data_IF_970043463134
#
_entry.id   IF_970043463134
#
_cell.length_a   1.000
_cell.length_b   1.000
_cell.length_c   1.000
_cell.angle_alpha   90.00
_cell.angle_beta   90.00
_cell.angle_gamma   90.00
#
_symmetry.space_group_name_H-M   'P 1'
#
loop_
_entity.id
_entity.type
_entity.pdbx_description
1 polymer ?
#
# COMPACT_ATOMS: atom_id res chain seq x y z
N UNK A 1 14.70 13.68 32.83
CA UNK A 1 15.96 14.18 32.64
C UNK A 1 16.98 14.69 33.24
N UNK A 2 17.85 13.79 33.70
CA UNK A 2 18.59 14.22 34.75
C UNK A 2 19.44 15.29 34.21
N UNK A 3 20.28 16.05 35.02
CA UNK A 3 21.63 16.77 34.60
C UNK A 3 22.75 16.57 34.07
N UNK A 4 22.88 15.01 34.05
CA UNK A 4 23.57 14.09 33.63
C UNK A 4 23.40 13.85 31.99
N UNK A 5 22.27 13.72 31.59
CA UNK A 5 22.28 13.78 30.08
C UNK A 5 22.93 14.63 29.51
N UNK A 6 22.56 15.85 29.85
CA UNK A 6 23.17 16.76 29.24
C UNK A 6 24.39 17.12 28.86
N UNK A 7 25.40 16.26 29.14
CA UNK A 7 26.90 16.55 29.27
C UNK A 7 27.54 15.22 28.14
N UNK A 8 26.62 14.60 27.57
CA UNK A 8 27.29 13.62 26.57
C UNK A 8 27.16 13.75 25.23
N UNK A 9 28.47 13.94 24.65
CA UNK A 9 28.93 14.52 23.41
C UNK A 9 28.98 13.32 22.58
N UNK A 10 28.40 13.32 21.54
CA UNK A 10 28.35 12.08 19.94
C UNK A 10 29.14 12.48 19.19
N UNK A 11 30.03 12.04 18.28
CA UNK A 11 30.57 11.72 17.09
C UNK A 11 29.36 11.20 16.53
N UNK A 12 29.38 11.76 15.24
CA UNK A 12 28.47 10.93 14.22
C UNK A 12 28.79 11.10 12.77
N UNK A 13 29.53 10.10 12.55
CA UNK A 13 29.87 9.34 10.93
C UNK A 13 29.10 8.87 10.06
N UNK A 14 29.21 9.23 8.86
CA UNK A 14 28.77 8.39 7.68
C UNK A 14 29.69 7.64 7.56
N UNK A 15 29.07 5.66 7.33
CA UNK A 15 30.21 5.05 6.93
C UNK A 15 30.77 4.79 5.79
N UNK A 16 29.94 5.16 4.70
CA UNK A 16 30.33 5.40 3.38
C UNK A 16 28.94 3.96 2.39
N UNK A 17 28.18 3.80 3.11
CA UNK A 17 27.41 3.06 2.76
C UNK A 17 25.97 3.22 2.77
N UNK A 18 25.14 2.78 2.04
CA UNK A 18 23.62 3.24 2.10
C UNK A 18 22.58 2.36 2.31
N UNK A 19 21.43 2.61 2.82
CA UNK A 19 20.58 1.43 3.10
C UNK A 19 19.96 0.57 2.07
N UNK A 20 18.94 -0.23 2.09
CA UNK A 20 18.56 -0.73 0.87
C UNK A 20 17.48 -0.30 0.24
N UNK A 21 17.41 -0.16 -1.52
CA UNK A 21 17.04 0.28 -1.79
C UNK A 21 17.14 1.64 -2.24
N UNK A 22 17.88 2.47 -2.01
CA UNK A 22 18.36 3.98 -1.88
C UNK A 22 19.76 4.00 -2.82
N UNK A 23 19.90 4.65 -4.32
CA UNK A 23 20.57 5.73 -5.35
C UNK A 23 21.63 6.42 -5.04
N UNK A 24 22.67 6.11 -5.10
CA UNK A 24 23.49 6.93 -4.49
C UNK A 24 23.63 8.46 -5.21
N UNK A 25 23.15 8.41 -6.34
CA UNK A 25 22.95 9.90 -6.94
C UNK A 25 21.73 10.58 -6.12
N UNK A 26 20.55 9.73 -6.41
CA UNK A 26 19.45 10.41 -5.68
C UNK A 26 19.76 10.73 -4.63
N UNK A 27 20.47 10.11 -3.15
CA UNK A 27 20.78 10.60 -2.18
C UNK A 27 21.52 11.62 -2.49
N UNK A 28 23.02 11.49 -2.80
CA UNK A 28 23.54 12.71 -3.43
C UNK A 28 22.82 14.13 -3.63
N UNK A 29 22.01 14.34 -4.58
CA UNK A 29 20.77 15.02 -4.99
C UNK A 29 20.09 15.40 -3.67
N UNK A 30 19.56 14.66 -3.00
CA UNK A 30 18.60 15.26 -1.75
C UNK A 30 19.25 15.81 -1.17
N UNK A 31 20.30 15.20 -0.40
CA UNK A 31 21.73 16.21 0.30
C UNK A 31 21.70 17.18 0.19
N UNK A 32 22.48 17.55 -0.98
CA UNK A 32 23.12 18.45 -1.84
C UNK A 32 21.84 20.01 -2.02
N UNK A 33 20.89 19.89 -2.22
CA UNK A 33 18.99 20.37 -2.23
C UNK A 33 19.32 20.93 -0.75
N UNK A 34 19.34 19.91 0.47
CA UNK A 34 18.85 20.36 1.60
C UNK A 34 19.75 21.32 2.53
N UNK A 35 21.10 20.86 2.12
CA UNK A 35 22.04 21.73 2.67
C UNK A 35 22.67 22.83 1.74
N UNK A 36 21.74 23.23 0.54
CA UNK A 36 22.30 24.26 -0.34
C UNK A 36 23.62 24.20 -0.99
N UNK A 37 24.47 22.74 -1.11
CA UNK A 37 25.58 23.00 -1.71
C UNK A 37 25.83 22.47 -3.15
N UNK A 38 27.06 22.38 -3.49
CA UNK A 38 26.96 21.20 -5.42
C UNK A 38 27.08 19.89 -4.96
N UNK A 39 26.33 18.69 -5.46
CA UNK A 39 26.68 17.74 -5.60
C UNK A 39 27.72 17.32 -5.56
N UNK A 40 28.67 17.83 -6.23
CA UNK A 40 30.00 17.76 -5.89
C UNK A 40 30.58 17.47 -4.50
N UNK A 41 29.86 18.25 -3.72
CA UNK A 41 30.57 18.01 -2.17
C UNK A 41 30.27 16.95 -1.64
N UNK A 42 28.79 16.56 -2.06
CA UNK A 42 28.31 15.49 -1.23
C UNK A 42 28.73 14.49 -1.83
N UNK A 43 29.47 14.17 -2.83
CA UNK A 43 29.76 12.93 -3.69
C UNK A 43 31.07 12.53 -3.26
N UNK A 44 31.99 13.68 -2.50
CA UNK A 44 32.99 13.50 -1.70
C UNK A 44 32.82 12.37 -0.01
N UNK A 45 32.03 12.38 0.40
CA UNK A 45 31.55 11.71 1.44
C UNK A 45 31.38 10.45 1.13
N UNK A 46 31.42 9.81 -0.05
CA UNK A 46 31.03 8.50 -0.32
C UNK A 46 32.57 7.54 -0.65
N UNK A 47 33.22 7.88 0.43
CA UNK A 47 34.87 7.38 0.25
C UNK A 47 34.72 5.98 1.12
N UNK A 48 35.74 5.19 0.93
CA UNK A 48 36.15 3.92 1.79
C UNK A 48 36.57 4.06 2.91
N UNK A 49 35.62 3.98 3.67
CA UNK A 49 35.46 4.19 5.34
C UNK A 49 34.84 5.54 5.89
N UNK A 50 34.00 5.99 4.92
CA UNK A 50 33.46 7.06 5.26
C UNK A 50 33.97 8.59 5.50
N UNK A 51 33.26 9.57 6.70
CA UNK A 51 32.87 10.48 6.70
C UNK A 51 32.94 11.22 8.06
N UNK A 52 33.15 11.95 8.87
CA UNK A 52 32.63 12.70 9.97
C UNK A 52 32.09 13.48 9.56
N UNK A 53 30.54 13.83 9.94
CA UNK A 53 29.10 14.30 9.68
C UNK A 53 29.67 15.87 10.55
N UNK A 54 29.55 15.36 12.22
CA UNK A 54 29.73 15.96 13.38
C UNK A 54 30.52 15.17 14.54
N UNK A 55 32.01 15.92 14.79
CA UNK A 55 32.77 15.94 15.70
C UNK A 55 32.77 15.58 17.29
N UNK A 56 31.17 16.62 17.70
CA UNK A 56 30.65 16.79 18.88
C UNK A 56 29.26 17.31 18.54
N UNK A 57 28.57 16.06 18.92
CA UNK A 57 26.87 16.59 18.80
C UNK A 57 26.46 16.08 20.29
N UNK A 58 25.42 16.43 20.44
CA UNK A 58 24.63 16.60 22.07
C UNK A 58 23.46 15.61 21.18
N UNK A 59 22.69 14.83 22.55
CA UNK A 59 21.95 14.08 21.48
C UNK A 59 20.85 14.43 20.95
N UNK A 60 20.31 15.76 21.18
CA UNK A 60 19.28 16.01 20.65
C UNK A 60 20.00 16.46 18.91
N UNK A 61 20.84 16.71 19.20
CA UNK A 61 21.58 17.12 17.37
C UNK A 61 22.18 15.65 17.18
N UNK A 62 22.17 14.50 17.76
CA UNK A 62 22.40 12.92 17.06
C UNK A 62 20.96 12.66 16.75
N UNK A 63 20.21 12.73 17.33
CA UNK A 63 18.45 12.72 16.99
C UNK A 63 18.02 12.67 15.82
N UNK A 64 18.40 13.99 15.75
CA UNK A 64 17.94 14.79 14.29
C UNK A 64 18.86 14.95 12.92
N UNK A 65 19.66 14.58 13.44
CA UNK A 65 21.42 13.92 11.84
C UNK A 65 20.69 12.80 11.78
N UNK A 66 20.61 11.39 12.60
CA UNK A 66 20.22 10.71 12.22
C UNK A 66 18.65 9.97 11.74
N UNK A 67 17.51 10.91 12.06
CA UNK A 67 16.46 11.18 11.53
C UNK A 67 16.04 11.65 10.21
N UNK A 68 17.23 12.81 10.03
CA UNK A 68 17.56 13.15 8.61
C UNK A 68 17.97 12.37 7.53
N UNK A 69 19.14 11.64 7.92
CA UNK A 69 20.10 11.04 7.11
C UNK A 69 19.60 9.93 6.96
N UNK A 70 19.19 9.08 7.80
CA UNK A 70 18.34 7.68 7.71
C UNK A 70 17.00 7.73 6.64
N UNK A 71 16.50 9.02 6.49
CA UNK A 71 15.42 8.78 5.70
C UNK A 71 15.90 9.58 4.47
N UNK A 72 17.16 9.45 3.98
CA UNK A 72 17.88 10.05 2.61
C UNK A 72 18.61 8.69 2.81
N UNK A 73 18.68 8.39 3.44
CA UNK A 73 19.23 6.03 3.36
C UNK A 73 20.59 6.34 3.58
N UNK A 74 21.12 7.30 4.14
CA UNK A 74 22.73 7.43 4.78
C UNK A 74 22.44 6.41 5.78
N UNK A 75 23.67 5.00 6.15
CA UNK A 75 24.20 4.27 6.91
C UNK A 75 25.11 5.00 8.01
N UNK A 76 24.31 5.44 9.08
CA UNK A 76 25.12 6.57 10.13
C UNK A 76 25.85 5.06 11.48
N UNK A 77 27.32 5.58 11.90
CA UNK A 77 28.07 5.24 13.33
C UNK A 77 27.61 6.66 14.25
N UNK A 78 27.21 6.02 15.40
CA UNK A 78 27.14 6.93 16.27
C UNK A 78 28.53 6.84 17.54
N UNK A 79 29.13 7.73 17.78
CA UNK A 79 30.01 6.88 18.82
C UNK A 79 30.23 7.90 19.96
N UNK A 80 29.99 7.42 21.49
CA UNK A 80 29.84 8.20 22.44
C UNK A 80 30.91 8.53 23.29
N UNK A 81 31.54 9.95 22.71
CA UNK A 81 32.72 10.49 23.37
C UNK A 81 33.32 10.61 24.61
N UNK A 82 32.06 10.56 25.65
CA UNK A 82 31.87 10.45 26.92
C UNK A 82 32.61 9.31 28.00
N UNK A 83 33.01 8.54 26.95
CA UNK A 83 33.71 7.27 27.61
C UNK A 83 35.13 7.03 27.35
N UNK A 84 35.98 8.43 26.85
CA UNK A 84 37.33 8.77 26.11
C UNK A 84 38.40 8.85 27.51
N UNK A 85 37.16 9.16 28.24
CA UNK A 85 38.64 9.46 29.65
C UNK A 85 39.04 8.84 30.82
N UNK A 86 38.31 7.18 30.91
CA UNK A 86 39.21 5.81 31.44
C UNK A 86 39.68 5.02 30.69
N UNK A 87 39.86 5.00 29.65
CA UNK A 87 40.43 3.45 29.42
C UNK A 87 41.69 3.63 28.45
N UNK A 88 42.90 3.54 29.91
CA UNK A 88 43.90 3.08 29.85
C UNK A 88 43.87 1.73 30.39
N UNK A 89 44.91 0.51 29.76
CA UNK A 89 44.12 -0.84 30.06
C UNK A 89 43.09 -1.65 30.82
N UNK A 90 42.31 -2.24 29.32
CA UNK A 90 41.62 -3.60 29.58
C UNK A 90 42.26 -4.34 28.15
N UNK A 91 42.92 -5.42 28.98
CA UNK A 91 43.52 -6.84 28.18
C UNK A 91 42.39 -7.35 27.49
N UNK A 92 42.42 -7.88 25.78
CA UNK A 92 41.67 -8.20 25.29
C UNK A 92 41.66 -9.82 25.85
N UNK A 93 40.32 -10.28 26.29
CA UNK A 93 40.14 -11.93 26.38
C UNK A 93 40.62 -12.64 25.67
N UNK A 94 41.03 -13.59 25.99
CA UNK A 94 41.79 -14.89 24.53
C UNK A 94 40.22 -15.64 24.80
N UNK A 95 39.73 -16.11 23.33
CA UNK A 95 38.38 -17.23 23.64
C UNK A 95 39.04 -18.00 23.41
N UNK A 96 38.76 -18.49 24.63
CA UNK A 96 38.43 -20.05 24.62
C UNK A 96 37.25 -20.77 24.30
N UNK A 97 37.80 -21.54 22.83
CA UNK A 97 36.76 -22.61 22.84
C UNK A 97 37.03 -23.97 22.94
N UNK A 98 36.00 -24.45 23.97
CA UNK A 98 35.90 -25.63 24.35
C UNK A 98 34.40 -25.48 25.21
N UNK A 99 33.50 -26.74 25.33
CA UNK A 99 32.64 -27.26 26.29
C UNK A 99 31.33 -26.29 25.87
N UNK A 100 30.32 -27.48 25.14
CA UNK A 100 30.10 -28.76 25.33
C UNK A 100 29.09 -28.88 26.17
N UNK A 101 27.58 -29.53 26.07
CA UNK A 101 27.08 -30.09 26.97
C UNK A 101 26.38 -29.74 27.91
N UNK A 102 25.63 -29.65 29.01
CA UNK A 102 24.29 -30.80 28.97
C UNK A 102 23.07 -29.69 30.45
N UNK A 103 21.95 -29.49 29.62
CA UNK A 103 20.75 -30.65 30.82
C UNK A 103 20.60 -29.79 31.78
N UNK A 104 19.07 -30.24 32.24
CA UNK A 104 17.90 -30.12 33.23
C UNK A 104 17.55 -28.58 34.08
N UNK A 105 16.60 -28.75 33.74
CA UNK A 105 15.42 -29.23 34.54
C UNK A 105 14.89 -28.14 35.77
N UNK A 106 14.49 -27.31 36.29
CA UNK A 106 12.96 -27.69 37.34
C UNK A 106 11.98 -26.64 37.66
N UNK A 107 10.92 -27.09 37.90
CA UNK A 107 9.85 -26.41 38.92
C UNK A 107 10.03 -25.58 39.78
N UNK A 108 9.40 -24.41 40.35
CA UNK A 108 8.37 -24.45 40.98
C UNK A 108 7.22 -23.31 41.23
N UNK A 109 6.34 -23.52 41.91
CA UNK A 109 5.10 -23.29 41.61
C UNK A 109 4.92 -21.67 42.79
N UNK A 110 3.86 -21.07 42.74
CA UNK A 110 2.99 -20.48 44.17
C UNK A 110 1.95 -19.53 43.49
N UNK A 111 1.06 -19.69 43.61
CA UNK A 111 0.08 -19.95 44.60
C UNK A 111 -0.38 -18.54 44.96
N UNK A 112 -1.15 -17.55 44.77
CA UNK A 112 -2.10 -17.05 46.15
C UNK A 112 -3.74 -16.76 44.88
N UNK A 113 -4.53 -17.32 46.95
CA UNK A 113 -5.52 -17.22 47.07
C UNK A 113 -6.46 -15.87 46.56
N UNK A 114 -8.17 -15.83 46.19
CA UNK A 114 -8.72 -14.93 47.19
C UNK A 114 -10.25 -15.15 46.27
N UNK A 115 -10.45 -16.02 47.57
CA UNK A 115 -11.83 -16.64 47.43
C UNK A 115 -13.23 -15.71 46.86
N UNK A 116 -14.26 -16.50 46.33
CA UNK A 116 -15.59 -16.27 46.13
C UNK A 116 -16.08 -15.80 47.34
N UNK A 117 -17.36 -15.37 47.50
CA UNK A 117 -18.98 -16.50 46.78
C UNK A 117 -20.12 -16.28 46.12
N UNK A 118 -20.58 -16.86 45.84
CA UNK A 118 -22.37 -17.36 46.17
C UNK A 118 -23.07 -16.35 45.17
N UNK A 119 -24.25 -16.57 44.92
CA UNK A 119 -24.77 -18.65 44.36
C UNK A 119 -25.92 -18.06 43.23
N UNK A 120 -26.31 -18.87 42.45
CA UNK A 120 -27.68 -20.02 42.28
C UNK A 120 -27.72 -20.62 41.05
N UNK A 121 -27.37 -20.95 40.05
CA UNK A 121 -28.22 -22.35 40.07
C UNK A 121 -29.38 -22.75 39.70
N UNK A 122 -29.65 -23.91 38.87
CA UNK A 122 -30.49 -24.50 38.32
C UNK A 122 -29.93 -25.17 37.01
N UNK A 123 -29.26 -25.93 36.43
CA UNK A 123 -30.00 -27.43 36.27
C UNK A 123 -31.16 -27.87 35.29
N UNK A 124 -30.25 -28.36 34.53
CA UNK A 124 -31.23 -30.17 33.85
C UNK A 124 -30.17 -30.09 32.60
N UNK A 125 -29.26 -31.04 32.28
CA UNK A 125 -29.86 -32.82 32.23
C UNK A 125 -29.79 -32.93 30.60
N UNK A 126 -29.19 -33.38 30.20
CA UNK A 126 -28.66 -35.15 29.85
C UNK A 126 -29.00 -35.43 28.57
N UNK A 127 -28.26 -35.80 27.57
CA UNK A 127 -27.99 -37.14 27.04
C UNK A 127 -28.11 -37.40 25.04
N UNK A 128 -27.22 -37.67 24.39
CA UNK A 128 -26.91 -39.44 24.72
C UNK A 128 -26.17 -39.76 23.24
N UNK A 129 -25.07 -40.19 23.20
CA UNK A 129 -24.60 -41.05 22.19
C UNK A 129 -24.04 -40.36 21.28
N UNK A 130 -22.81 -40.78 20.63
CA UNK A 130 -21.69 -42.35 20.21
C UNK A 130 -22.27 -42.46 18.39
N UNK A 131 -21.01 -42.62 17.67
CA UNK A 131 -20.90 -43.27 16.93
C UNK A 131 -19.49 -43.15 16.32
N UNK A 132 -18.84 -43.73 16.18
CA UNK A 132 -17.63 -43.77 15.51
C UNK A 132 -17.92 -44.61 14.20
N UNK A 133 -16.95 -43.70 12.86
CA UNK A 133 -16.62 -44.69 12.29
C UNK A 133 -15.73 -44.67 10.93
N UNK A 134 -14.64 -45.41 11.36
CA UNK A 134 -13.41 -46.02 10.71
C UNK A 134 -13.83 -46.69 9.07
N UNK A 135 -13.21 -46.18 7.95
CA UNK A 135 -12.76 -46.87 6.58
C UNK A 135 -12.65 -45.54 5.77
N UNK A 136 -11.67 -45.57 4.64
CA UNK A 136 -10.98 -46.92 4.55
C UNK A 136 -9.91 -46.29 3.37
N UNK A 137 -8.80 -46.77 3.30
CA UNK A 137 -7.93 -46.58 2.55
C UNK A 137 -7.95 -46.69 0.91
N UNK A 138 -7.56 -45.79 0.15
CA UNK A 138 -7.27 -46.69 -1.11
C UNK A 138 -5.86 -45.60 -1.55
N UNK A 139 -5.03 -46.65 -1.87
CA UNK A 139 -3.43 -46.47 -2.44
C UNK A 139 -3.46 -46.88 -3.89
N UNK A 140 -3.24 -46.05 -4.50
CA UNK A 140 -2.60 -46.42 -5.98
C UNK A 140 -1.71 -45.12 -6.51
N UNK A 141 -0.63 -45.36 -6.40
CA UNK A 141 0.42 -45.09 -7.68
C UNK A 141 0.52 -44.55 -8.46
N UNK A 142 1.49 -43.53 -9.63
CA UNK A 142 1.56 -43.92 -10.32
C UNK A 142 2.37 -42.45 -11.32
N UNK A 143 3.89 -42.35 -11.43
CA UNK A 143 4.66 -41.73 -11.94
C UNK A 143 5.33 -40.17 -11.46
N UNK A 144 6.93 -40.22 -11.23
CA UNK A 144 8.06 -40.54 -12.21
C UNK A 144 8.20 -39.14 -12.72
N UNK A 145 9.41 -39.45 -12.87
CA UNK A 145 9.98 -38.13 -13.65
C UNK A 145 9.46 -36.68 -14.16
N UNK A 146 10.73 -35.65 -13.14
CA UNK A 146 10.96 -34.43 -13.54
C UNK A 146 11.98 -33.93 -12.72
N UNK A 147 13.32 -34.76 -12.47
CA UNK A 147 14.29 -33.89 -12.20
C UNK A 147 14.99 -34.11 -13.92
N UNK A 148 15.22 -32.35 -13.95
CA UNK A 148 15.69 -31.71 -15.21
C UNK A 148 15.16 -30.68 -15.58
N UNK A 149 15.61 -29.23 -14.84
CA UNK A 149 15.64 -28.06 -15.71
C UNK A 149 15.77 -27.10 -15.12
N UNK A 150 17.26 -27.36 -14.27
CA UNK A 150 17.12 -25.64 -13.07
C UNK A 150 18.42 -25.58 -14.00
N UNK A 151 19.32 -25.88 -14.79
CA UNK A 151 20.89 -25.56 -15.25
C UNK A 151 20.15 -24.68 -16.33
N UNK A 152 18.95 -24.39 -17.28
CA UNK A 152 18.74 -23.77 -18.40
C UNK A 152 17.89 -22.48 -17.90
N UNK A 153 18.01 -22.36 -16.80
CA UNK A 153 17.32 -21.10 -16.55
C UNK A 153 18.42 -19.52 -15.85
N UNK A 154 19.24 -20.43 -15.19
CA UNK A 154 20.90 -19.29 -15.20
C UNK A 154 21.55 -18.94 -16.10
N UNK A 155 21.23 -19.73 -17.40
CA UNK A 155 21.81 -18.96 -18.81
C UNK A 155 21.17 -17.85 -19.48
N UNK A 156 20.03 -17.29 -19.36
CA UNK A 156 19.35 -16.45 -19.81
C UNK A 156 19.60 -15.22 -18.52
N UNK A 157 20.10 -14.73 -17.82
CA UNK A 157 20.74 -14.04 -16.83
C UNK A 157 22.00 -13.28 -17.07
N UNK A 158 22.71 -14.24 -18.02
CA UNK A 158 24.10 -13.68 -18.04
C UNK A 158 24.23 -13.16 -19.23
N UNK A 159 23.22 -13.35 -20.10
CA UNK A 159 23.14 -12.43 -21.57
C UNK A 159 22.83 -11.28 -21.58
N UNK A 160 22.35 -10.65 -20.54
CA UNK A 160 21.67 -9.35 -21.00
C UNK A 160 22.34 -8.46 -20.20
N UNK A 161 23.49 -8.08 -19.96
CA UNK A 161 24.23 -7.49 -18.68
C UNK A 161 25.16 -6.33 -19.51
N UNK A 162 25.23 -6.88 -20.79
CA UNK A 162 26.34 -6.52 -21.50
C UNK A 162 26.15 -5.56 -22.59
N UNK A 163 24.54 -4.94 -22.99
CA UNK A 163 24.24 -3.96 -23.46
C UNK A 163 23.79 -2.69 -23.09
N UNK A 164 23.90 -2.67 -21.65
CA UNK A 164 23.45 -1.40 -21.05
C UNK A 164 24.22 0.20 -20.96
N UNK A 165 25.41 -0.24 -21.29
CA UNK A 165 26.57 1.06 -21.01
C UNK A 165 26.78 2.04 -22.27
N UNK A 166 25.62 2.11 -23.40
CA UNK A 166 25.44 3.20 -24.71
C UNK A 166 24.18 3.70 -24.70
N UNK A 167 23.58 3.79 -23.81
CA UNK A 167 22.50 5.19 -24.25
C UNK A 167 22.65 6.04 -22.65
N UNK A 168 23.97 6.54 -22.66
CA UNK A 168 23.68 7.81 -21.57
C UNK A 168 23.60 9.40 -22.36
N UNK A 169 21.84 9.23 -22.53
CA UNK A 169 22.03 10.55 -23.63
C UNK A 169 22.58 11.85 -22.72
N UNK A 170 23.10 12.44 -23.50
CA UNK A 170 23.42 13.94 -23.04
C UNK A 170 22.16 14.78 -22.83
N UNK A 171 22.17 14.96 -21.54
CA UNK A 171 20.90 15.70 -21.60
C UNK A 171 21.46 17.00 -21.56
N UNK A 172 20.68 17.49 -23.20
CA UNK A 172 21.11 18.79 -24.05
C UNK A 172 21.16 20.45 -22.79
N UNK A 173 21.85 20.78 -23.14
CA UNK A 173 22.24 21.93 -22.83
C UNK A 173 21.13 22.87 -22.78
N UNK A 174 19.74 23.35 -22.28
CA UNK A 174 18.84 23.88 -22.76
C UNK A 174 18.99 25.48 -22.49
N UNK A 175 18.98 25.96 -23.36
CA UNK A 175 19.39 27.57 -23.79
C UNK A 175 18.20 28.31 -23.96
N UNK A 176 17.65 28.53 -22.88
CA UNK A 176 16.19 29.30 -22.44
C UNK A 176 15.97 30.82 -22.61
N UNK A 177 16.77 31.27 -23.58
CA UNK A 177 16.49 32.39 -24.16
C UNK A 177 15.73 31.96 -25.93
N UNK A 178 15.50 30.86 -25.65
CA UNK A 178 14.62 30.29 -27.44
C UNK A 178 13.69 29.67 -27.04
N UNK A 179 12.74 30.06 -26.44
CA UNK A 179 11.22 29.90 -25.93
C UNK A 179 10.16 30.15 -26.84
N UNK A 180 10.46 29.13 -28.10
CA UNK A 180 9.39 29.20 -29.69
C UNK A 180 8.33 28.54 -28.90
N UNK A 181 7.24 28.65 -29.91
CA UNK A 181 6.06 27.47 -29.58
C UNK A 181 6.38 26.11 -29.55
N UNK A 182 7.40 25.96 -30.64
CA UNK A 182 7.87 24.33 -31.30
C UNK A 182 8.71 24.03 -30.39
N UNK A 183 9.81 24.49 -29.62
CA UNK A 183 10.69 24.34 -28.47
C UNK A 183 9.64 23.67 -27.30
N UNK A 184 8.65 24.62 -27.12
CA UNK A 184 7.98 23.97 -25.84
C UNK A 184 7.31 22.68 -26.27
N UNK A 185 6.76 22.78 -27.48
CA UNK A 185 5.77 21.47 -27.45
C UNK A 185 6.97 20.15 -28.48
N UNK A 186 8.53 20.55 -28.90
CA UNK A 186 9.74 19.47 -28.47
C UNK A 186 10.10 19.21 -26.66
N UNK A 187 9.90 20.50 -26.16
CA UNK A 187 10.05 20.14 -24.85
C UNK A 187 9.08 19.18 -23.97
N UNK A 188 8.07 19.23 -23.95
CA UNK A 188 6.62 18.76 -23.41
C UNK A 188 6.78 17.42 -24.07
N UNK A 189 7.04 17.18 -25.43
CA UNK A 189 7.24 15.48 -26.22
C UNK A 189 8.57 14.94 -25.09
N UNK A 190 9.77 15.30 -24.85
CA UNK A 190 10.75 14.90 -24.69
C UNK A 190 10.75 14.84 -23.13
N UNK A 191 9.83 15.56 -22.53
CA UNK A 191 9.53 15.76 -20.63
C UNK A 191 8.55 14.71 -21.07
N UNK A 192 7.68 14.09 -21.89
CA UNK A 192 6.75 12.96 -22.00
C UNK A 192 7.53 11.92 -22.34
N UNK A 193 8.44 11.71 -23.02
CA UNK A 193 9.28 10.07 -23.40
C UNK A 193 10.20 10.13 -22.01
N UNK A 194 10.53 11.41 -21.14
CA UNK A 194 10.91 11.09 -19.98
C UNK A 194 10.25 10.39 -18.91
N UNK A 195 8.81 10.79 -19.40
CA UNK A 195 7.91 10.80 -17.84
C UNK A 195 6.95 8.98 -17.96
N UNK A 196 7.01 8.57 -19.11
CA UNK A 196 6.04 7.85 -20.06
C UNK A 196 6.86 6.37 -20.07
N UNK A 197 6.88 5.43 -18.84
CA UNK A 197 7.64 4.21 -19.60
C UNK A 197 7.05 3.64 -20.73
N UNK A 198 8.87 3.08 -21.64
CA UNK A 198 8.35 2.77 -23.25
C UNK A 198 7.18 1.83 -23.26
N UNK A 199 7.04 1.01 -22.24
CA UNK A 199 5.93 0.17 -22.49
C UNK A 199 4.10 0.99 -22.23
N UNK A 200 4.61 2.40 -22.29
CA UNK A 200 3.17 2.86 -22.75
C UNK A 200 3.18 3.88 -23.98
N UNK A 201 4.08 3.12 -24.84
CA UNK A 201 4.09 3.88 -25.84
C UNK A 201 2.39 4.28 -26.92
N UNK A 202 2.06 5.19 -27.45
CA UNK A 202 1.06 5.47 -27.68
C UNK A 202 -0.33 5.31 -26.47
N UNK A 203 -0.07 5.53 -25.43
CA UNK A 203 -1.16 5.48 -24.66
C UNK A 203 -1.85 7.10 -25.16
N UNK A 204 -3.35 6.30 -25.27
CA UNK A 204 -4.39 7.65 -25.29
C UNK A 204 -5.48 7.58 -23.89
N UNK A 205 -5.25 8.49 -23.17
CA UNK A 205 -5.96 8.89 -21.96
C UNK A 205 -7.06 8.85 -22.28
N UNK A 206 -7.89 8.35 -21.57
CA UNK A 206 -9.37 8.31 -21.35
C UNK A 206 -9.84 9.81 -21.13
N UNK A 207 -11.25 9.75 -22.13
CA UNK A 207 -11.89 11.21 -21.85
C UNK A 207 -12.87 10.78 -20.67
N UNK A 208 -12.66 12.10 -19.83
CA UNK A 208 -13.45 11.96 -18.31
C UNK A 208 -15.00 11.51 -18.84
N UNK A 209 -16.03 12.26 -19.91
CA UNK A 209 -16.99 11.25 -20.31
C UNK A 209 -17.20 9.70 -20.11
N UNK A 210 -15.87 8.89 -20.79
CA UNK A 210 -16.13 7.75 -20.95
C UNK A 210 -15.66 7.21 -19.55
N UNK A 211 -15.20 8.09 -18.44
CA UNK A 211 -14.47 7.47 -17.03
C UNK A 211 -16.02 8.03 -16.29
N UNK A 212 -16.89 8.48 -16.63
CA UNK A 212 -18.23 8.97 -15.82
C UNK A 212 -19.10 7.85 -16.38
N UNK A 213 -19.45 7.75 -17.39
CA UNK A 213 -20.25 6.51 -17.91
C UNK A 213 -19.38 4.97 -17.81
N UNK A 214 -18.71 4.68 -17.24
CA UNK A 214 -18.18 3.53 -16.89
C UNK A 214 -18.11 3.36 -15.54
N UNK A 215 -18.36 4.46 -14.92
CA UNK A 215 -18.29 4.52 -13.12
C UNK A 215 -19.42 3.84 -12.73
N UNK A 216 -20.65 5.14 -13.70
CA UNK A 216 -22.36 4.76 -13.97
C UNK A 216 -22.56 3.00 -14.02
N UNK A 217 -21.81 2.59 -14.68
CA UNK A 217 -22.47 0.98 -15.11
C UNK A 217 -21.54 0.18 -14.10
N UNK A 218 -20.34 0.32 -13.85
CA UNK A 218 -19.63 -0.08 -12.71
C UNK A 218 -21.03 -0.02 -11.42
N UNK A 219 -21.52 1.12 -10.97
CA UNK A 219 -22.08 1.04 -10.22
C UNK A 219 -23.26 0.67 -10.12
N UNK A 220 -24.16 0.23 -11.30
CA UNK A 220 -25.20 -0.73 -11.58
C UNK A 220 -24.97 -1.89 -11.16
N UNK A 221 -23.79 -2.32 -11.62
CA UNK A 221 -23.15 -3.84 -11.53
C UNK A 221 -23.09 -4.39 -10.04
N UNK A 222 -22.52 -2.98 -9.23
CA UNK A 222 -22.09 -3.34 -7.84
C UNK A 222 -23.38 -3.60 -7.16
N UNK A 223 -24.39 -3.00 -7.30
CA UNK A 223 -25.69 -2.57 -6.46
C UNK A 223 -26.20 -4.07 -6.83
N UNK A 224 -26.17 -4.44 -8.42
CA UNK A 224 -27.13 -5.88 -8.20
C UNK A 224 -25.92 -6.64 -7.58
N UNK A 225 -24.76 -6.59 -7.86
CA UNK A 225 -24.04 -7.59 -7.16
C UNK A 225 -24.18 -7.96 -5.67
N UNK A 226 -24.06 -6.94 -4.77
CA UNK A 226 -24.33 -6.17 -3.80
C UNK A 226 -25.54 -7.12 -2.91
N UNK A 227 -25.99 -6.74 -3.49
CA UNK A 227 -28.05 -7.56 -3.40
C UNK A 227 -27.84 -9.22 -3.38
N UNK A 228 -27.23 -9.48 -4.61
CA UNK A 228 -26.90 -10.95 -4.37
C UNK A 228 -26.00 -11.69 -3.25
N UNK A 229 -25.23 -11.03 -2.59
CA UNK A 229 -24.35 -11.47 -2.05
C UNK A 229 -25.02 -11.09 -0.89
N UNK A 230 -25.86 -9.95 -0.25
CA UNK A 230 -26.75 -9.74 1.12
C UNK A 230 -27.35 -11.30 1.01
N UNK A 231 -28.39 -11.42 0.06
CA UNK A 231 -28.78 -12.23 -0.08
C UNK A 231 -28.53 -14.13 -0.12
N UNK A 232 -27.25 -14.01 -0.85
CA UNK A 232 -26.79 -15.48 -0.22
C UNK A 232 -26.31 -15.74 1.28
N UNK A 233 -26.02 -14.16 2.03
CA UNK A 233 -25.41 -14.08 3.20
C UNK A 233 -26.59 -14.32 4.00
N UNK A 234 -27.68 -14.02 3.55
CA UNK A 234 -29.19 -13.86 4.73
C UNK A 234 -29.35 -15.71 4.54
N UNK A 235 -29.36 -15.87 3.26
CA UNK A 235 -29.72 -17.66 3.06
C UNK A 235 -28.80 -18.52 3.82
N UNK A 236 -28.15 -18.06 4.38
CA UNK A 236 -26.67 -18.96 5.26
C UNK A 236 -26.63 -18.96 6.23
N UNK A 237 -27.58 -17.45 6.61
CA UNK A 237 -28.13 -17.33 8.01
C UNK A 237 -26.34 -16.24 8.46
N UNK A 238 -25.77 -16.18 7.97
CA UNK A 238 -24.14 -14.96 8.04
C UNK A 238 -25.03 -13.86 8.37
N UNK A 239 -25.73 -13.36 8.26
CA UNK A 239 -26.29 -12.13 8.23
C UNK A 239 -27.77 -11.70 8.88
N UNK A 240 -28.08 -11.05 9.86
CA UNK A 240 -29.39 -10.56 10.32
C UNK A 240 -30.25 -10.39 9.25
N UNK A 241 -31.72 -11.02 9.05
CA UNK A 241 -32.44 -10.06 7.63
C UNK A 241 -33.43 -9.81 8.40
N UNK A 242 -33.60 -10.07 9.78
CA UNK A 242 -34.53 -9.48 10.31
C UNK A 242 -35.32 -7.83 10.26
N UNK A 243 -34.44 -7.17 10.41
CA UNK A 243 -34.65 -5.56 10.15
C UNK A 243 -35.42 -5.74 8.79
N UNK A 244 -34.97 -6.38 7.75
CA UNK A 244 -35.54 -6.26 6.63
C UNK A 244 -37.13 -6.49 6.19
N UNK A 245 -37.74 -8.15 7.04
CA UNK A 245 -38.67 -8.62 7.54
C UNK A 245 -39.82 -7.58 8.34
N UNK A 246 -38.81 -7.25 9.13
CA UNK A 246 -39.60 -5.98 10.22
C UNK A 246 -39.97 -4.79 9.14
N UNK A 247 -39.29 -4.33 8.53
CA UNK A 247 -39.67 -2.90 7.38
C UNK A 247 -40.59 -3.81 6.70
N UNK A 248 -40.76 -4.70 5.69
CA UNK A 248 -41.67 -5.09 4.98
C UNK A 248 -43.08 -5.55 5.74
N UNK A 249 -43.08 -6.00 6.84
CA UNK A 249 -44.42 -5.79 7.38
C UNK A 249 -44.89 -4.95 8.01
N UNK A 250 -43.97 -3.64 8.32
CA UNK A 250 -44.14 -2.26 8.33
C UNK A 250 -45.08 -1.82 6.90
N UNK A 251 -44.40 -2.13 6.11
CA UNK A 251 -44.53 -1.37 4.98
C UNK A 251 -45.80 -1.61 4.14
N UNK A 252 -46.56 -3.26 4.58
CA UNK A 252 -47.51 -3.21 4.14
C UNK A 252 -48.75 -3.46 4.85
N UNK A 253 -48.56 -2.78 6.01
CA UNK A 253 -49.75 -2.14 7.47
C UNK A 253 -50.09 -0.53 6.74
N UNK A 254 -49.30 0.33 5.90
CA UNK A 254 -49.30 1.51 5.71
C UNK A 254 -49.70 1.63 4.13
N UNK A 255 -51.04 2.23 3.40
CA UNK A 255 -51.19 2.50 2.06
C UNK A 255 -50.70 4.09 1.22
N UNK A 256 -49.63 4.92 2.23
CA UNK A 256 -48.90 5.88 1.64
C UNK A 256 -47.25 6.00 2.70
N UNK A 257 -46.78 6.12 1.68
CA UNK A 257 -45.28 6.58 1.81
C UNK A 257 -45.03 7.46 2.64
N UNK A 258 -45.84 8.74 2.73
CA UNK A 258 -45.53 9.47 4.04
C UNK A 258 -46.18 8.81 5.14
N UNK A 259 -47.03 7.91 5.91
CA UNK A 259 -47.55 7.16 6.92
C UNK A 259 -46.58 6.45 7.06
N UNK A 260 -45.83 5.77 6.58
CA UNK A 260 -44.59 4.65 6.64
C UNK A 260 -43.52 5.59 6.91
N UNK A 261 -43.18 6.67 6.45
CA UNK A 261 -42.48 7.97 7.49
C UNK A 261 -42.43 8.21 8.79
N UNK A 262 -43.31 8.94 8.75
CA UNK A 262 -44.21 9.36 9.80
C UNK A 262 -44.23 8.47 11.28
N UNK A 263 -44.04 7.37 11.26
CA UNK A 263 -44.30 6.31 11.85
C UNK A 263 -42.83 6.15 12.59
N UNK A 264 -42.67 6.39 14.32
CA UNK A 264 -41.58 6.68 15.02
C UNK A 264 -41.01 4.84 14.99
N UNK A 265 -41.38 3.60 14.94
CA UNK A 265 -41.17 2.31 14.66
C UNK A 265 -40.18 2.11 13.34
N UNK A 266 -40.21 2.88 12.45
CA UNK A 266 -39.50 2.75 11.39
C UNK A 266 -38.03 3.46 11.64
N UNK A 267 -37.90 4.29 12.18
CA UNK A 267 -36.31 4.35 12.11
C UNK A 267 -35.40 3.92 12.87
N UNK A 268 -35.56 3.07 14.18
CA UNK A 268 -35.07 1.88 14.61
C UNK A 268 -34.62 1.19 13.32
N UNK A 269 -35.26 0.42 12.52
CA UNK A 269 -35.81 -0.35 11.81
C UNK A 269 -34.94 -0.15 10.55
N UNK A 270 -35.38 0.73 10.31
CA UNK A 270 -34.34 1.75 8.70
C UNK A 270 -32.93 2.01 9.33
N UNK A 271 -32.32 2.53 10.55
CA UNK A 271 -30.78 2.07 11.30
C UNK A 271 -30.24 0.97 11.07
N UNK A 272 -30.88 0.06 11.28
CA UNK A 272 -30.21 -1.25 11.60
C UNK A 272 -30.49 -2.05 9.86
N UNK A 273 -31.18 -1.42 9.24
CA UNK A 273 -30.90 -1.83 8.06
C UNK A 273 -29.67 -1.40 7.11
N UNK A 274 -29.54 -0.10 7.53
CA UNK A 274 -28.91 0.56 6.51
C UNK A 274 -27.22 0.76 7.18
N UNK A 275 -26.98 -0.39 8.36
CA UNK A 275 -25.55 -0.28 8.70
C UNK A 275 -25.24 -2.06 8.43
N UNK A 276 -26.59 -2.83 8.39
CA UNK A 276 -26.75 -4.48 7.73
C UNK A 276 -25.87 -3.74 5.86
N UNK A 277 -26.89 -3.17 5.17
CA UNK A 277 -26.34 -2.96 3.96
C UNK A 277 -25.43 -1.89 3.72
N UNK A 278 -24.81 -0.98 4.96
CA UNK A 278 -23.87 -0.09 4.71
C UNK A 278 -22.35 -1.18 4.48
N UNK A 279 -22.36 -1.96 5.55
CA UNK A 279 -20.87 -3.11 5.38
C UNK A 279 -20.42 -3.69 4.57
N UNK A 280 -21.85 -4.58 3.95
CA UNK A 280 -21.52 -5.35 2.85
C UNK A 280 -21.91 -4.99 1.51
N UNK A 281 -22.71 -3.71 1.50
CA UNK A 281 -22.17 -3.09 0.14
C UNK A 281 -21.11 -2.68 0.09
N UNK A 282 -20.61 -1.43 1.19
CA UNK A 282 -18.90 -1.29 1.13
C UNK A 282 -17.89 -2.45 0.64
N UNK A 283 -18.07 -3.73 1.72
CA UNK A 283 -17.04 -4.61 1.32
C UNK A 283 -17.12 -5.56 -0.25
N UNK A 284 -18.11 -5.47 -0.74
CA UNK A 284 -18.56 -5.65 -2.11
C UNK A 284 -18.01 -5.01 -3.16
N UNK A 285 -18.49 -3.53 -2.73
CA UNK A 285 -17.82 -2.09 -3.44
C UNK A 285 -15.92 -2.95 -3.83
N UNK A 286 -15.36 -2.67 -2.92
CA UNK A 286 -14.07 -2.45 -2.54
C UNK A 286 -13.58 -3.47 -2.77
N UNK A 287 -13.97 -5.00 -2.71
CA UNK A 287 -13.58 -6.11 -3.16
C UNK A 287 -13.58 -6.35 -4.78
N UNK A 288 -14.72 -5.56 -4.98
CA UNK A 288 -15.22 -5.97 -6.93
C UNK A 288 -13.50 -4.93 -7.60
N UNK A 289 -13.48 -3.96 -6.64
CA UNK A 289 -12.73 -3.06 -7.39
C UNK A 289 -11.25 -3.14 -7.38
N UNK A 290 -10.81 -3.75 -6.13
CA UNK A 290 -9.68 -4.69 -6.23
C UNK A 290 -9.06 -5.88 -6.89
N UNK A 291 -10.56 -7.00 -6.94
CA UNK A 291 -9.99 -7.74 -7.61
C UNK A 291 -10.43 -7.61 -9.15
N UNK A 292 -11.21 -6.82 -9.57
CA UNK A 292 -10.90 -6.58 -11.21
C UNK A 292 -9.65 -5.58 -11.54
N UNK A 293 -9.58 -4.70 -10.58
CA UNK A 293 -8.77 -4.10 -11.61
C UNK A 293 -7.05 -4.64 -11.33
N UNK A 294 -6.76 -5.57 -10.16
CA UNK A 294 -5.70 -6.49 -10.29
C UNK A 294 -5.67 -7.54 -10.86
N UNK A 295 -6.50 -8.08 -11.57
CA UNK A 295 -7.06 -9.41 -11.98
C UNK A 295 -6.44 -8.87 -13.33
N UNK A 296 -7.70 -8.10 -14.27
CA UNK A 296 -7.97 -7.38 -15.83
C UNK A 296 -7.10 -6.05 -15.85
N UNK A 297 -7.06 -5.17 -14.58
CA UNK A 297 -6.18 -3.87 -14.82
C UNK A 297 -7.65 -3.25 -15.17
N UNK A 298 -8.74 -3.39 -15.05
CA UNK A 298 -9.95 -2.61 -15.33
C UNK A 298 -11.25 -3.25 -15.09
N UNK A 299 -11.80 -2.46 -13.90
CA UNK A 299 -13.64 -2.64 -13.87
C UNK A 299 -14.19 -3.28 -14.71
N UNK A 300 -14.99 -3.94 -14.96
CA UNK A 300 -16.47 -4.30 -16.11
C UNK A 300 -16.21 -3.36 -16.75
N UNK A 301 -16.81 -2.03 -16.24
CA UNK A 301 -17.55 -0.86 -16.83
C UNK A 301 -16.18 -0.64 -17.60
N UNK A 302 -15.08 -0.03 -17.08
CA UNK A 302 -13.93 0.21 -18.08
C UNK A 302 -13.50 -0.55 -19.04
N UNK A 303 -13.65 -2.21 -18.97
CA UNK A 303 -13.21 -2.76 -19.91
C UNK A 303 -14.62 -2.73 -21.08
N UNK A 304 -15.86 -2.39 -20.71
CA UNK A 304 -17.17 -2.23 -21.76
C UNK A 304 -16.32 -1.12 -22.96
N UNK A 305 -15.60 0.06 -22.16
CA UNK A 305 -15.33 1.02 -23.07
C UNK A 305 -13.61 1.13 -23.37
N UNK A 306 -12.88 -0.44 -23.15
CA UNK A 306 -11.83 -0.57 -23.72
C UNK A 306 -10.81 0.06 -22.91
N UNK A 307 -10.91 0.67 -21.66
CA UNK A 307 -10.26 1.53 -21.04
C UNK A 307 -9.75 0.28 -19.41
N UNK A 308 -8.57 0.73 -19.31
CA UNK A 308 -7.27 -0.01 -18.76
C UNK A 308 -6.37 0.89 -17.21
N UNK A 309 -6.53 0.33 -16.47
CA UNK A 309 -5.62 1.40 -15.77
C UNK A 309 -3.94 0.68 -15.49
N UNK A 310 -3.22 1.70 -15.49
CA UNK A 310 -1.84 1.48 -15.92
C UNK A 310 -1.02 2.32 -14.17
N UNK A 311 0.37 1.38 -14.12
CA UNK A 311 1.12 1.84 -12.97
C UNK A 311 1.86 3.12 -13.84
N UNK A 312 2.24 4.08 -13.79
CA UNK A 312 3.12 4.91 -13.92
C UNK A 312 4.58 3.97 -13.67
N UNK A 313 4.41 3.83 -12.52
CA UNK A 313 6.07 2.88 -12.07
C UNK A 313 6.49 1.94 -12.61
N UNK A 314 6.03 1.67 -13.60
CA UNK A 314 6.09 0.00 -13.92
C UNK A 314 5.99 -0.19 -15.17
N UNK A 315 4.22 1.11 -15.65
CA UNK A 315 4.19 1.22 -17.08
C UNK A 315 3.21 -0.69 -17.67
N UNK A 316 3.05 -1.05 -15.87
CA UNK A 316 2.26 -2.29 -16.78
C UNK A 316 1.18 -2.67 -15.84
N UNK A 317 0.92 -3.64 -15.45
CA UNK A 317 -0.56 -3.95 -14.69
C UNK A 317 -0.17 -3.68 -12.86
N UNK A 318 -1.07 -3.18 -12.67
CA UNK A 318 -0.91 -2.40 -10.52
C UNK A 318 -0.57 -3.47 -9.87
N UNK A 319 0.53 -3.39 -8.97
CA UNK A 319 0.45 -4.39 -8.15
C UNK A 319 -0.63 -4.27 -6.89
N UNK A 320 -0.11 -5.56 -6.12
CA UNK A 320 -1.59 -5.62 -5.14
C UNK A 320 -1.76 -4.20 -3.95
N UNK A 321 -0.63 -3.80 -3.75
CA UNK A 321 -0.46 -2.59 -2.82
C UNK A 321 -1.13 -1.34 -3.28
N UNK A 322 -1.27 -1.02 -4.43
CA UNK A 322 -0.77 0.02 -5.24
C UNK A 322 -2.86 0.01 -5.85
N UNK A 323 -3.22 -1.10 -5.51
CA UNK A 323 -4.61 -1.18 -6.04
C UNK A 323 -5.77 -1.36 -5.45
N UNK A 324 -4.97 -1.63 -3.90
CA UNK A 324 -6.03 -1.99 -2.42
C UNK A 324 -6.18 -0.17 -2.27
N UNK A 325 -4.73 0.45 -2.21
CA UNK A 325 -4.41 2.06 -1.89
C UNK A 325 -5.54 3.02 -2.61
N UNK A 326 -5.17 2.77 -4.02
CA UNK A 326 -6.05 3.58 -5.03
C UNK A 326 -7.55 3.38 -4.37
N UNK A 327 -7.83 2.04 -4.43
CA UNK A 327 -9.61 1.59 -4.11
C UNK A 327 -10.00 2.19 -3.21
N UNK A 328 -9.31 1.99 -1.87
CA UNK A 328 -9.35 3.04 -0.86
C UNK A 328 -9.56 4.35 -0.67
N UNK A 329 -8.44 5.01 -1.45
CA UNK A 329 -8.90 6.21 -1.52
C UNK A 329 -9.80 6.81 -2.39
N UNK A 330 -9.93 6.21 -3.20
CA UNK A 330 -11.79 6.35 -4.12
C UNK A 330 -12.87 5.80 -3.60
N UNK A 331 -13.18 5.27 -2.44
CA UNK A 331 -13.89 4.68 -1.59
C UNK A 331 -14.01 5.67 -0.20
N UNK A 332 -13.17 6.08 0.08
CA UNK A 332 -13.27 7.27 0.93
C UNK A 332 -13.54 8.46 0.35
N UNK A 333 -13.08 8.54 -0.97
CA UNK A 333 -13.85 10.25 -1.37
C UNK A 333 -15.06 10.60 -1.70
N UNK A 334 -15.74 9.17 -2.16
CA UNK A 334 -17.20 8.98 -2.48
C UNK A 334 -18.19 9.15 -1.07
N UNK A 335 -17.06 8.03 0.06
CA UNK A 335 -17.97 8.61 1.34
C UNK A 335 -18.24 10.05 1.97
N UNK A 336 -17.14 10.53 1.82
CA UNK A 336 -16.69 11.95 1.74
C UNK A 336 -17.92 12.60 1.43
N UNK A 337 -17.77 12.64 -0.09
CA UNK A 337 -18.98 12.95 -0.56
C UNK A 337 -20.12 12.78 -0.65
N UNK A 338 -20.83 12.01 0.25
CA UNK A 338 -21.82 11.94 0.77
C UNK A 338 -22.22 12.00 1.86
N UNK A 339 -21.55 12.15 3.23
CA UNK A 339 -21.46 12.47 4.28
C UNK A 339 -21.28 13.88 4.71
N UNK A 340 -20.20 14.58 4.16
CA UNK A 340 -20.66 16.30 4.33
C UNK A 340 -20.68 16.83 3.09
N UNK A 341 -21.70 17.19 2.60
CA UNK A 341 -22.00 17.58 1.25
C UNK A 341 -21.44 18.58 0.69
N UNK A 342 -21.03 19.42 1.50
CA UNK A 342 -20.18 20.92 0.84
C UNK A 342 -18.43 20.16 0.42
N UNK A 343 -18.18 19.47 1.33
CA UNK A 343 -16.62 19.32 1.72
C UNK A 343 -16.52 18.04 0.07
N UNK A 344 -17.51 17.21 0.15
CA UNK A 344 -17.29 16.36 -0.61
C UNK A 344 -17.52 17.12 -2.00
N UNK A 345 -18.48 17.90 -2.21
CA UNK A 345 -18.43 19.18 -3.39
C UNK A 345 -17.28 19.36 -4.07
N UNK A 346 -16.59 20.12 -2.58
CA UNK A 346 -15.53 20.69 -3.63
C UNK A 346 -14.18 20.07 -3.52
N UNK A 347 -14.42 18.68 -2.92
CA UNK A 347 -13.47 17.53 -3.16
C UNK A 347 -13.87 17.30 -4.41
N UNK A 348 -14.87 16.71 -4.99
CA UNK A 348 -15.22 16.27 -6.21
C UNK A 348 -14.88 17.22 -7.19
N UNK A 349 -15.33 18.87 -7.30
CA UNK A 349 -14.91 20.04 -8.38
C UNK A 349 -13.45 19.82 -8.49
N UNK A 350 -12.89 20.27 -7.32
CA UNK A 350 -11.23 19.50 -7.48
C UNK A 350 -10.45 18.78 -7.66
N UNK A 351 -11.07 17.59 -7.78
CA UNK A 351 -10.50 16.31 -8.71
C UNK A 351 -11.19 16.75 -9.98
N UNK A 352 -12.46 16.96 -10.63
CA UNK A 352 -12.77 17.33 -12.18
C UNK A 352 -12.07 18.22 -12.69
N UNK A 353 -11.70 19.69 -12.11
CA UNK A 353 -10.73 20.78 -12.46
C UNK A 353 -9.32 20.29 -12.35
N UNK A 354 -8.97 19.41 -11.44
CA UNK A 354 -7.63 18.77 -11.83
C UNK A 354 -7.13 17.59 -13.13
N UNK A 355 -8.27 16.92 -13.60
CA UNK A 355 -8.41 16.08 -14.60
C UNK A 355 -8.64 17.10 -15.75
N UNK A 356 -9.41 18.33 -15.54
CA UNK A 356 -9.45 19.20 -17.13
C UNK A 356 -7.78 19.61 -17.12
N UNK A 357 -7.30 20.19 -16.08
CA UNK A 357 -6.19 20.67 -15.93
C UNK A 357 -4.50 19.78 -16.24
N UNK A 358 -4.90 18.40 -16.26
CA UNK A 358 -3.60 17.36 -16.44
C UNK A 358 -3.35 17.82 -17.93
N UNK A 359 -2.82 18.01 -18.74
CA UNK A 359 -3.05 17.55 -19.86
C UNK A 359 -2.21 16.60 -20.94
N UNK A 360 -1.62 16.04 -20.48
CA UNK A 360 -1.09 14.52 -20.77
C UNK A 360 -1.35 13.64 -20.17
N UNK A 361 -2.33 13.06 -18.65
CA UNK A 361 -2.80 12.10 -18.73
C UNK A 361 -4.51 12.17 -17.80
N UNK A 362 -4.59 13.33 -18.24
CA UNK A 362 -6.35 13.87 -17.46
C UNK A 362 -6.58 12.89 -16.31
N UNK A 363 -5.65 12.81 -15.08
CA UNK A 363 -5.73 12.28 -13.96
C UNK A 363 -6.36 12.82 -13.05
N UNK A 364 -7.41 12.00 -12.84
CA UNK A 364 -8.19 12.19 -11.22
C UNK A 364 -7.18 12.51 -9.76
N UNK A 365 -8.05 13.06 -9.27
CA UNK A 365 -6.82 13.46 -7.52
C UNK A 365 -6.33 11.86 -7.07
N UNK A 366 -7.00 10.75 -7.06
CA UNK A 366 -7.24 9.84 -6.07
C UNK A 366 -5.83 8.79 -7.26
N UNK A 367 -6.24 9.18 -8.57
CA UNK A 367 -5.08 8.24 -9.65
C UNK A 367 -3.70 9.26 -9.81
N UNK A 368 -3.96 9.93 -9.22
CA UNK A 368 -1.98 11.25 -8.78
C UNK A 368 -1.54 10.54 -7.79
N UNK A 369 -2.43 10.36 -6.83
CA UNK A 369 -2.07 9.39 -5.39
C UNK A 369 -0.96 8.42 -5.44
N UNK A 370 -2.01 7.83 -6.15
CA UNK A 370 -1.80 6.48 -6.50
C UNK A 370 -0.84 5.65 -7.45
N UNK A 371 -0.41 6.97 -8.49
CA UNK A 371 0.63 7.07 -9.08
C UNK A 371 0.17 6.12 -10.63
N UNK A 372 -1.07 6.27 -11.24
CA UNK A 372 -1.82 5.70 -12.31
C UNK A 372 -2.40 6.16 -13.35
N UNK A 373 -2.56 5.52 -13.89
CA UNK A 373 -2.99 6.54 -15.24
C UNK A 373 -4.45 5.36 -16.19
N UNK A 374 -5.52 6.14 -16.64
CA UNK A 374 -6.47 5.51 -16.96
C UNK A 374 -6.43 5.73 -18.24
N UNK A 375 -6.78 4.45 -19.58
CA UNK A 375 -6.99 5.24 -20.74
C UNK A 375 -6.66 4.04 -21.37
N UNK A 376 -6.67 3.70 -22.65
CA UNK A 376 -6.35 3.10 -23.71
C UNK A 376 -5.47 3.23 -24.28
N UNK A 377 -3.79 1.86 -24.76
CA UNK A 377 -2.83 1.42 -25.36
C UNK A 377 -3.48 1.07 -26.91
N UNK A 378 -3.02 1.85 -28.11
CA UNK A 378 -3.51 1.21 -29.41
C UNK A 378 -3.12 -0.39 -29.12
N UNK A 379 -4.01 -0.59 -29.71
CA UNK A 379 -4.21 -2.35 -29.84
C UNK A 379 -2.64 -3.12 -30.85
N UNK A 380 -1.68 -3.18 -30.24
CA UNK A 380 -0.74 -4.63 -30.86
C UNK A 380 -1.82 -5.19 -31.11
N UNK A 381 -1.93 -5.72 -32.45
CA UNK A 381 -3.26 -6.21 -32.80
C UNK A 381 -3.01 -7.49 -32.03
N UNK A 382 -4.70 -8.27 -31.87
CA UNK A 382 -4.64 -9.02 -30.28
C UNK A 382 -4.80 -10.34 -31.21
N UNK A 383 -2.90 -10.66 -31.02
CA UNK A 383 -3.00 -12.20 -31.57
C UNK A 383 -3.47 -13.13 -30.24
#
# INVERSE_FOLDING_TARGET
>A
MSNREKSRKYQVRFTGELLPGFAKEQVILAIAKAYNVAPEEISKWFIPGGVTLREEASAEEVAQLEGFFQAQGLRLEIVDLSIGDHATDVERPKLDESAVHEASVNDHSTATDSDTPHTRQTDHASEERSSSQEMGVADLSSHQEAEGNQDDLRRQEESGEENRNSQQQEIPQLNLNDLSKENIEKMFAQVKAMLIPPSLAGFMPARLGRRTLAFILDYLIISFLSFVVIYLLGMLNLIDTAPFQEYFTLAKGHLSVEDLMANPELQPVLEEMMSVLSIWVSLTFVLYFILLEKLYGASLGKRLFNMRVYSLRTGGLMSWNIAIFRTMLFYIGINFLTAIPIIGGILFLLTLLWATRDPLFRRTLYDLFAGTIVGSLPQEERR
#
